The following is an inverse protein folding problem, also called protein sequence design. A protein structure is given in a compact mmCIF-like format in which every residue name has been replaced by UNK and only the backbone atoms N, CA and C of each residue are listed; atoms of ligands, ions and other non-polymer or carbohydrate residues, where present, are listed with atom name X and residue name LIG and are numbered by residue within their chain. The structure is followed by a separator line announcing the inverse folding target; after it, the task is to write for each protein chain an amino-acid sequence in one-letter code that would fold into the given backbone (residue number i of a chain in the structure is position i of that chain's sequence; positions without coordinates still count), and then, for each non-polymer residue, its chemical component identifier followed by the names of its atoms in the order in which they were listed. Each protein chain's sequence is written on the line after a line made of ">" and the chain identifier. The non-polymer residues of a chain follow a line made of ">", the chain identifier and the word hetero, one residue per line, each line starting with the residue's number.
data_IF_170146795479
#
_entry.id   IF_170146795479
#
_cell.length_a   1.000
_cell.length_b   1.000
_cell.length_c   1.000
_cell.angle_alpha   90.00
_cell.angle_beta   90.00
_cell.angle_gamma   90.00
#
_symmetry.space_group_name_H-M   'P 1'
#
loop_
_entity.id
_entity.type
_entity.pdbx_description
1 polymer ?
2 polymer ?
3 polymer ?
4 non-polymer ?
5 non-polymer ?
6 water ?
#
# COMPACT_ATOMS: atom_id res chain seq x y z
N UNK A 3 2.52 6.93 -17.69
CA UNK A 3 1.74 5.89 -16.96
C UNK A 3 0.62 6.52 -16.14
N UNK A 4 -0.45 5.76 -15.92
CA UNK A 4 -1.57 6.26 -15.14
C UNK A 4 -2.04 5.31 -14.05
N UNK A 5 -2.11 4.01 -14.35
CA UNK A 5 -2.56 3.04 -13.35
C UNK A 5 -1.78 1.73 -13.42
N UNK A 6 -1.62 1.10 -12.26
CA UNK A 6 -0.90 -0.16 -12.18
C UNK A 6 -1.62 -1.13 -11.23
N UNK A 7 -1.79 -2.37 -11.68
CA UNK A 7 -2.42 -3.40 -10.85
C UNK A 7 -1.35 -4.45 -10.64
N UNK A 8 -1.03 -4.73 -9.38
CA UNK A 8 -0.01 -5.71 -9.07
C UNK A 8 -0.52 -6.88 -8.23
N UNK A 9 -0.28 -8.08 -8.72
CA UNK A 9 -0.65 -9.30 -8.00
C UNK A 9 0.65 -9.66 -7.29
N UNK A 10 0.68 -9.48 -5.98
CA UNK A 10 1.87 -9.77 -5.19
C UNK A 10 1.66 -10.99 -4.29
N UNK A 11 2.59 -11.92 -4.36
CA UNK A 11 2.49 -13.14 -3.55
C UNK A 11 3.88 -13.55 -3.07
N UNK A 12 3.93 -14.19 -1.92
CA UNK A 12 5.20 -14.64 -1.37
C UNK A 12 5.06 -15.87 -0.48
N UNK A 13 6.17 -16.54 -0.25
CA UNK A 13 6.21 -17.70 0.64
C UNK A 13 7.49 -17.53 1.44
N UNK A 14 7.41 -17.80 2.75
CA UNK A 14 8.54 -17.63 3.63
C UNK A 14 8.88 -18.87 4.45
N UNK A 15 10.17 -19.22 4.47
CA UNK A 15 10.67 -20.34 5.26
C UNK A 15 11.58 -19.74 6.33
N UNK A 16 11.70 -20.41 7.49
CA UNK A 16 11.03 -21.67 7.86
C UNK A 16 9.62 -21.48 8.39
N UNK A 17 9.14 -20.25 8.40
CA UNK A 17 7.81 -19.96 8.90
C UNK A 17 6.70 -20.72 8.19
N UNK A 18 6.94 -21.10 6.94
CA UNK A 18 5.96 -21.84 6.16
C UNK A 18 4.68 -21.03 6.07
N UNK A 19 4.81 -19.74 5.77
CA UNK A 19 3.68 -18.84 5.64
C UNK A 19 3.74 -18.10 4.31
N UNK A 20 2.57 -17.87 3.72
CA UNK A 20 2.53 -17.17 2.46
C UNK A 20 1.35 -16.24 2.38
N UNK A 21 1.42 -15.26 1.49
CA UNK A 21 0.34 -14.31 1.30
C UNK A 21 0.12 -14.06 -0.18
N UNK A 22 -1.08 -13.63 -0.52
CA UNK A 22 -1.46 -13.37 -1.91
C UNK A 22 -2.41 -12.18 -1.92
N UNK A 23 -2.06 -11.14 -2.66
CA UNK A 23 -2.92 -9.97 -2.73
C UNK A 23 -2.82 -9.22 -4.05
N UNK A 24 -3.82 -8.39 -4.31
CA UNK A 24 -3.85 -7.56 -5.50
C UNK A 24 -3.77 -6.12 -5.01
N UNK A 25 -2.95 -5.32 -5.69
CA UNK A 25 -2.74 -3.92 -5.34
C UNK A 25 -3.10 -3.04 -6.54
N UNK A 26 -3.84 -1.96 -6.29
CA UNK A 26 -4.21 -1.01 -7.33
C UNK A 26 -3.66 0.34 -6.89
N UNK A 27 -2.68 0.85 -7.62
CA UNK A 27 -2.06 2.14 -7.32
C UNK A 27 -1.68 2.34 -5.85
N UNK A 28 -1.24 1.28 -5.18
CA UNK A 28 -0.84 1.42 -3.79
C UNK A 28 -1.85 0.94 -2.75
N UNK A 29 -3.08 0.72 -3.17
CA UNK A 29 -4.11 0.23 -2.26
C UNK A 29 -4.43 -1.23 -2.56
N UNK A 30 -4.88 -1.95 -1.55
CA UNK A 30 -5.20 -3.37 -1.70
C UNK A 30 -6.65 -3.59 -2.16
N UNK A 31 -6.84 -4.44 -3.17
CA UNK A 31 -8.20 -4.74 -3.63
C UNK A 31 -8.71 -5.87 -2.77
N UNK A 32 -7.88 -6.90 -2.60
CA UNK A 32 -8.21 -8.06 -1.77
C UNK A 32 -6.96 -8.90 -1.52
N UNK A 33 -7.08 -9.85 -0.60
CA UNK A 33 -6.00 -10.79 -0.33
C UNK A 33 -6.69 -12.11 -0.01
N UNK A 34 -5.91 -13.19 0.04
CA UNK A 34 -6.45 -14.50 0.34
C UNK A 34 -5.96 -15.01 1.70
N UNK A 35 -6.91 -15.33 2.59
CA UNK A 35 -6.59 -15.87 3.90
C UNK A 35 -6.15 -17.32 3.65
N UNK A 36 -4.85 -17.57 3.76
CA UNK A 36 -4.31 -18.90 3.51
C UNK A 36 -4.86 -19.99 4.44
N UNK A 37 -5.10 -19.63 5.69
CA UNK A 37 -5.60 -20.58 6.67
C UNK A 37 -7.04 -20.96 6.38
N UNK A 38 -7.88 -19.95 6.12
CA UNK A 38 -9.29 -20.19 5.84
C UNK A 38 -9.54 -20.46 4.36
N UNK A 39 -8.54 -20.16 3.54
CA UNK A 39 -8.62 -20.37 2.09
C UNK A 39 -9.79 -19.57 1.52
N UNK A 40 -9.90 -18.32 1.96
CA UNK A 40 -11.00 -17.46 1.52
C UNK A 40 -10.52 -16.12 0.98
N UNK A 41 -11.37 -15.50 0.18
CA UNK A 41 -11.09 -14.20 -0.41
C UNK A 41 -11.55 -13.11 0.55
N UNK A 42 -10.65 -12.19 0.87
CA UNK A 42 -10.95 -11.09 1.78
C UNK A 42 -10.84 -9.76 1.05
N UNK A 43 -11.96 -9.10 0.83
CA UNK A 43 -11.95 -7.81 0.14
C UNK A 43 -11.56 -6.70 1.11
N UNK A 44 -10.75 -5.75 0.63
CA UNK A 44 -10.28 -4.66 1.47
C UNK A 44 -11.42 -3.76 1.96
N UNK A 45 -12.35 -3.47 1.07
CA UNK A 45 -13.52 -2.67 1.42
C UNK A 45 -14.70 -3.59 1.11
N UNK A 46 -15.62 -3.70 2.05
CA UNK A 46 -16.79 -4.57 1.88
C UNK A 46 -17.53 -4.49 0.55
N UNK A 47 -17.78 -3.28 0.05
CA UNK A 47 -18.51 -3.14 -1.20
C UNK A 47 -17.85 -3.84 -2.39
N UNK A 48 -16.52 -3.94 -2.38
CA UNK A 48 -15.80 -4.59 -3.48
C UNK A 48 -16.38 -5.98 -3.79
N UNK A 49 -16.72 -6.71 -2.73
CA UNK A 49 -17.27 -8.05 -2.88
C UNK A 49 -18.54 -8.17 -3.70
N UNK A 50 -19.25 -7.08 -3.89
CA UNK A 50 -20.48 -7.13 -4.68
C UNK A 50 -20.21 -6.64 -6.10
N UNK A 51 -18.97 -6.21 -6.35
CA UNK A 51 -18.58 -5.70 -7.66
C UNK A 51 -17.75 -6.72 -8.41
N UNK A 52 -17.07 -7.59 -7.69
CA UNK A 52 -16.21 -8.59 -8.33
C UNK A 52 -16.14 -9.89 -7.54
N UNK A 53 -15.53 -10.90 -8.16
CA UNK A 53 -15.39 -12.21 -7.56
C UNK A 53 -14.02 -12.82 -7.81
N UNK A 54 -13.46 -13.48 -6.81
CA UNK A 54 -12.17 -14.13 -6.98
C UNK A 54 -12.20 -15.47 -6.27
N UNK A 55 -11.83 -16.53 -6.99
CA UNK A 55 -11.81 -17.87 -6.41
C UNK A 55 -10.49 -18.06 -5.67
N UNK A 56 -10.56 -18.11 -4.35
CA UNK A 56 -9.38 -18.24 -3.50
C UNK A 56 -8.46 -19.42 -3.80
N UNK A 57 -9.04 -20.56 -4.17
CA UNK A 57 -8.25 -21.75 -4.44
C UNK A 57 -7.10 -21.51 -5.42
N UNK A 58 -7.32 -20.63 -6.40
CA UNK A 58 -6.27 -20.33 -7.35
C UNK A 58 -5.03 -19.83 -6.64
N UNK A 59 -5.24 -18.97 -5.65
CA UNK A 59 -4.15 -18.41 -4.85
C UNK A 59 -3.39 -19.50 -4.10
N UNK A 60 -4.12 -20.48 -3.56
CA UNK A 60 -3.48 -21.57 -2.83
C UNK A 60 -2.54 -22.38 -3.71
N UNK A 61 -2.97 -22.65 -4.94
CA UNK A 61 -2.15 -23.40 -5.88
C UNK A 61 -0.91 -22.60 -6.26
N UNK A 62 -1.05 -21.28 -6.37
CA UNK A 62 0.06 -20.40 -6.69
C UNK A 62 1.10 -20.49 -5.57
N UNK A 63 0.64 -20.36 -4.33
CA UNK A 63 1.53 -20.43 -3.17
C UNK A 63 2.29 -21.75 -3.12
N UNK A 64 1.62 -22.85 -3.48
CA UNK A 64 2.27 -24.15 -3.49
C UNK A 64 3.46 -24.11 -4.46
N UNK A 65 3.26 -23.45 -5.60
CA UNK A 65 4.33 -23.32 -6.58
C UNK A 65 5.44 -22.41 -6.06
N UNK A 66 5.07 -21.31 -5.41
CA UNK A 66 6.08 -20.39 -4.87
C UNK A 66 6.92 -21.11 -3.82
N UNK A 67 6.28 -22.00 -3.06
CA UNK A 67 6.97 -22.77 -2.02
C UNK A 67 7.99 -23.69 -2.68
N UNK A 68 7.58 -24.34 -3.75
CA UNK A 68 8.47 -25.24 -4.48
C UNK A 68 9.63 -24.44 -5.07
N UNK A 69 9.33 -23.28 -5.63
CA UNK A 69 10.38 -22.43 -6.21
C UNK A 69 11.36 -21.96 -5.14
N UNK A 70 10.85 -21.66 -3.95
CA UNK A 70 11.68 -21.21 -2.84
C UNK A 70 12.71 -22.26 -2.43
N UNK A 71 12.24 -23.50 -2.25
CA UNK A 71 13.13 -24.57 -1.86
C UNK A 71 14.26 -24.72 -2.88
N UNK A 72 13.91 -24.62 -4.17
CA UNK A 72 14.91 -24.73 -5.23
C UNK A 72 15.88 -23.55 -5.26
N UNK A 73 15.34 -22.34 -5.19
CA UNK A 73 16.18 -21.15 -5.23
C UNK A 73 17.05 -20.99 -3.99
N UNK A 74 16.59 -21.51 -2.86
CA UNK A 74 17.35 -21.43 -1.62
C UNK A 74 18.62 -22.25 -1.80
N UNK A 75 18.47 -23.45 -2.34
CA UNK A 75 19.60 -24.33 -2.58
C UNK A 75 20.57 -23.75 -3.62
N UNK A 76 20.03 -23.22 -4.71
CA UNK A 76 20.86 -22.64 -5.76
C UNK A 76 21.64 -21.40 -5.32
N UNK A 77 21.18 -20.73 -4.27
CA UNK A 77 21.86 -19.54 -3.79
C UNK A 77 22.69 -19.83 -2.54
N UNK A 78 23.06 -21.09 -2.34
CA UNK A 78 23.87 -21.50 -1.21
C UNK A 78 23.31 -21.14 0.16
N UNK A 79 21.99 -21.34 0.32
CA UNK A 79 21.31 -21.06 1.57
C UNK A 79 21.62 -19.70 2.20
N UNK A 80 21.93 -18.70 1.38
CA UNK A 80 22.20 -17.38 1.91
C UNK A 80 20.88 -16.83 2.45
N UNK A 81 20.85 -16.48 3.74
CA UNK A 81 19.64 -15.95 4.37
C UNK A 81 19.33 -14.51 3.93
N UNK A 82 18.06 -14.14 4.03
CA UNK A 82 17.65 -12.79 3.67
C UNK A 82 18.23 -11.85 4.71
N UNK A 83 18.55 -10.63 4.30
CA UNK A 83 19.09 -9.64 5.23
C UNK A 83 17.92 -8.87 5.83
N UNK A 84 17.90 -8.75 7.15
CA UNK A 84 16.83 -8.04 7.83
C UNK A 84 16.93 -6.54 7.61
N UNK A 85 15.80 -5.91 7.31
CA UNK A 85 15.73 -4.47 7.13
C UNK A 85 14.64 -4.02 8.10
N UNK A 86 15.04 -3.34 9.18
CA UNK A 86 14.12 -2.84 10.21
C UNK A 86 13.13 -1.81 9.68
N UNK A 87 11.91 -1.81 10.23
CA UNK A 87 10.91 -0.85 9.77
C UNK A 87 10.98 0.51 10.43
N UNK A 88 10.36 1.48 9.78
CA UNK A 88 10.25 2.80 10.37
C UNK A 88 8.76 2.81 10.69
N UNK A 89 8.42 3.31 11.87
CA UNK A 89 7.04 3.33 12.32
C UNK A 89 6.53 4.74 12.56
N UNK A 90 5.31 5.02 12.09
CA UNK A 90 4.69 6.32 12.25
C UNK A 90 3.28 6.15 12.79
N UNK A 91 2.92 6.94 13.80
CA UNK A 91 1.58 6.88 14.38
C UNK A 91 0.90 8.21 14.10
N UNK A 92 -0.31 8.16 13.56
CA UNK A 92 -1.07 9.36 13.24
C UNK A 92 -2.56 9.07 13.31
N UNK A 93 -3.38 10.10 13.22
CA UNK A 93 -4.83 9.91 13.25
C UNK A 93 -5.33 10.08 11.82
N UNK A 94 -6.50 9.54 11.52
CA UNK A 94 -7.00 9.69 10.16
C UNK A 94 -7.61 11.06 9.90
N UNK A 95 -7.83 11.83 10.97
CA UNK A 95 -8.38 13.18 10.86
C UNK A 95 -8.05 14.00 12.10
N UNK A 96 -8.25 15.32 12.05
CA UNK A 96 -7.97 16.17 13.21
C UNK A 96 -8.73 15.68 14.43
N UNK A 97 -8.07 15.68 15.58
CA UNK A 97 -8.66 15.20 16.82
C UNK A 97 -9.55 16.19 17.55
N UNK A 98 -10.72 15.71 17.98
CA UNK A 98 -11.69 16.49 18.73
C UNK A 98 -12.25 15.64 19.87
N UNK A 99 -12.34 16.24 21.06
CA UNK A 99 -12.80 15.57 22.27
C UNK A 99 -13.89 14.49 22.20
N UNK A 100 -15.12 14.87 21.87
CA UNK A 100 -16.21 13.89 21.83
C UNK A 100 -16.56 13.33 20.46
N UNK A 101 -15.59 13.34 19.55
CA UNK A 101 -15.79 12.81 18.20
C UNK A 101 -14.86 11.64 17.98
N UNK A 102 -15.41 10.45 17.69
CA UNK A 102 -14.58 9.28 17.46
C UNK A 102 -13.58 9.51 16.33
N UNK A 103 -12.43 8.83 16.40
CA UNK A 103 -11.39 8.97 15.40
C UNK A 103 -10.70 7.62 15.26
N UNK A 104 -9.62 7.59 14.49
CA UNK A 104 -8.89 6.35 14.28
C UNK A 104 -7.38 6.59 14.32
N UNK A 105 -6.68 5.83 15.17
CA UNK A 105 -5.24 5.94 15.26
C UNK A 105 -4.69 4.98 14.21
N UNK A 106 -3.68 5.43 13.48
CA UNK A 106 -3.06 4.60 12.44
C UNK A 106 -1.60 4.35 12.76
N UNK A 107 -1.19 3.09 12.75
CA UNK A 107 0.21 2.76 12.99
C UNK A 107 0.70 2.27 11.64
N UNK A 108 1.58 3.04 11.02
CA UNK A 108 2.13 2.70 9.70
C UNK A 108 3.54 2.15 9.84
N UNK A 109 3.72 0.88 9.47
CA UNK A 109 5.00 0.17 9.53
C UNK A 109 5.49 0.11 8.09
N UNK A 110 6.66 0.69 7.84
CA UNK A 110 7.17 0.81 6.48
C UNK A 110 8.63 0.42 6.25
N UNK A 111 8.94 0.11 4.98
CA UNK A 111 10.28 -0.22 4.53
C UNK A 111 11.01 -1.34 5.28
N UNK A 112 10.37 -2.49 5.42
CA UNK A 112 10.99 -3.61 6.11
C UNK A 112 10.86 -4.95 5.37
N UNK A 113 11.66 -5.92 5.82
CA UNK A 113 11.66 -7.28 5.29
C UNK A 113 12.57 -8.07 6.23
N UNK A 114 12.26 -9.36 6.46
CA UNK A 114 11.14 -10.13 5.92
C UNK A 114 9.77 -9.68 6.42
N UNK A 115 8.69 -10.13 5.74
CA UNK A 115 7.31 -9.77 6.10
C UNK A 115 6.79 -10.49 7.34
N UNK A 116 7.40 -10.17 8.49
CA UNK A 116 7.00 -10.74 9.77
C UNK A 116 7.18 -9.65 10.84
N UNK A 117 6.10 -9.35 11.56
CA UNK A 117 6.15 -8.35 12.63
C UNK A 117 5.13 -8.66 13.71
N UNK A 118 5.39 -8.13 14.91
CA UNK A 118 4.45 -8.27 16.02
C UNK A 118 4.06 -6.83 16.28
N UNK A 119 2.77 -6.55 16.30
CA UNK A 119 2.31 -5.19 16.53
C UNK A 119 1.31 -5.21 17.68
N UNK A 120 1.47 -4.28 18.62
CA UNK A 120 0.57 -4.20 19.75
C UNK A 120 0.17 -2.76 20.03
N UNK A 121 -1.12 -2.55 20.24
CA UNK A 121 -1.63 -1.22 20.59
C UNK A 121 -1.72 -1.19 22.11
N UNK A 122 -1.23 -0.12 22.72
CA UNK A 122 -1.28 0.03 24.16
C UNK A 122 -1.94 1.36 24.50
N UNK A 123 -2.96 1.32 25.35
CA UNK A 123 -3.65 2.52 25.79
C UNK A 123 -3.41 2.58 27.29
N UNK A 124 -2.62 3.56 27.73
CA UNK A 124 -2.30 3.69 29.14
C UNK A 124 -1.68 2.37 29.62
N UNK A 125 -0.84 1.79 28.77
CA UNK A 125 -0.18 0.55 29.12
C UNK A 125 -1.01 -0.71 28.94
N UNK A 126 -2.30 -0.58 28.65
CA UNK A 126 -3.15 -1.75 28.47
C UNK A 126 -3.20 -2.20 27.01
N UNK A 127 -2.93 -3.49 26.75
CA UNK A 127 -2.98 -3.98 25.37
C UNK A 127 -4.42 -3.89 24.85
N UNK A 128 -4.60 -3.27 23.70
CA UNK A 128 -5.93 -3.12 23.13
C UNK A 128 -6.14 -4.06 21.95
N UNK A 129 -7.12 -4.94 22.08
CA UNK A 129 -7.43 -5.90 21.03
C UNK A 129 -8.89 -5.80 20.63
N UNK A 130 -9.55 -4.73 21.09
CA UNK A 130 -10.96 -4.52 20.78
C UNK A 130 -11.15 -3.49 19.68
N UNK A 131 -11.85 -3.89 18.62
CA UNK A 131 -12.10 -2.99 17.52
C UNK A 131 -10.94 -2.75 16.58
N UNK A 132 -9.78 -3.32 16.91
CA UNK A 132 -8.60 -3.11 16.06
C UNK A 132 -8.67 -3.89 14.76
N UNK A 133 -7.91 -3.42 13.77
CA UNK A 133 -7.85 -4.10 12.48
C UNK A 133 -6.47 -3.83 11.90
N UNK A 134 -6.12 -4.58 10.86
CA UNK A 134 -4.81 -4.43 10.24
C UNK A 134 -4.86 -4.90 8.80
N UNK A 135 -3.84 -4.57 8.02
CA UNK A 135 -3.77 -5.00 6.63
C UNK A 135 -2.74 -6.12 6.56
N UNK A 136 -2.67 -6.80 5.42
CA UNK A 136 -1.68 -7.84 5.22
C UNK A 136 -0.42 -7.06 4.81
N UNK A 137 0.63 -7.77 4.42
CA UNK A 137 1.86 -7.09 4.01
C UNK A 137 1.73 -6.57 2.59
N UNK A 138 1.79 -5.24 2.45
CA UNK A 138 1.62 -4.57 1.16
C UNK A 138 2.96 -4.33 0.44
N UNK A 139 2.93 -4.35 -0.90
CA UNK A 139 4.13 -4.15 -1.72
C UNK A 139 4.64 -2.71 -1.87
N UNK A 140 5.94 -2.61 -2.15
CA UNK A 140 6.62 -1.35 -2.37
C UNK A 140 7.47 -1.56 -3.62
N UNK A 141 7.71 -0.48 -4.37
CA UNK A 141 8.50 -0.59 -5.58
C UNK A 141 9.94 -1.04 -5.32
N UNK A 142 10.43 -0.82 -4.11
CA UNK A 142 11.78 -1.23 -3.76
C UNK A 142 11.80 -2.64 -3.18
N UNK A 143 10.64 -3.30 -3.23
CA UNK A 143 10.48 -4.67 -2.78
C UNK A 143 10.49 -4.94 -1.29
N UNK A 144 10.41 -3.87 -0.50
CA UNK A 144 10.33 -4.00 0.94
C UNK A 144 8.81 -4.04 1.15
N UNK A 145 8.37 -4.08 2.41
CA UNK A 145 6.94 -4.14 2.69
C UNK A 145 6.39 -2.96 3.49
N UNK A 146 5.06 -2.82 3.44
CA UNK A 146 4.31 -1.79 4.17
C UNK A 146 3.22 -2.55 4.92
N UNK A 147 2.74 -1.98 6.02
CA UNK A 147 1.67 -2.62 6.78
C UNK A 147 0.98 -1.55 7.62
N UNK A 148 -0.35 -1.59 7.70
CA UNK A 148 -1.10 -0.63 8.49
C UNK A 148 -1.92 -1.32 9.60
N UNK A 149 -1.93 -0.71 10.78
CA UNK A 149 -2.72 -1.21 11.90
C UNK A 149 -3.63 -0.06 12.30
N UNK A 150 -4.85 -0.37 12.72
CA UNK A 150 -5.82 0.64 13.07
C UNK A 150 -6.47 0.46 14.43
N UNK A 151 -6.71 1.57 15.11
CA UNK A 151 -7.35 1.54 16.41
C UNK A 151 -8.37 2.68 16.53
N UNK A 152 -9.66 2.36 16.37
CA UNK A 152 -10.68 3.40 16.49
C UNK A 152 -10.68 3.80 17.97
N UNK A 153 -10.85 5.09 18.24
CA UNK A 153 -10.82 5.53 19.62
C UNK A 153 -11.61 6.81 19.82
N UNK A 154 -11.76 7.19 21.08
CA UNK A 154 -12.46 8.40 21.44
C UNK A 154 -11.43 9.29 22.13
N UNK A 155 -11.07 10.42 21.49
CA UNK A 155 -10.08 11.36 22.03
C UNK A 155 -10.34 11.72 23.49
N UNK A 156 -9.25 11.80 24.27
CA UNK A 156 -9.34 12.13 25.68
C UNK A 156 -8.00 12.67 26.17
N UNK A 157 -8.03 13.72 26.97
CA UNK A 157 -6.80 14.31 27.50
C UNK A 157 -6.17 13.39 28.54
N UNK A 158 -6.90 12.35 28.92
CA UNK A 158 -6.43 11.42 29.94
C UNK A 158 -5.75 10.16 29.41
N UNK A 159 -5.80 9.94 28.10
CA UNK A 159 -5.20 8.75 27.53
C UNK A 159 -3.91 8.96 26.73
N UNK A 160 -3.04 7.95 26.79
CA UNK A 160 -1.80 7.96 26.04
C UNK A 160 -1.82 6.66 25.26
N UNK A 161 -1.25 6.67 24.07
CA UNK A 161 -1.22 5.48 23.24
C UNK A 161 0.18 5.17 22.76
N UNK A 162 0.43 3.90 22.50
CA UNK A 162 1.71 3.44 22.00
C UNK A 162 1.47 2.33 20.99
N UNK A 163 2.20 2.38 19.89
CA UNK A 163 2.14 1.31 18.90
C UNK A 163 3.48 0.62 19.12
N UNK A 164 3.45 -0.63 19.60
CA UNK A 164 4.68 -1.36 19.86
C UNK A 164 4.94 -2.35 18.73
N UNK A 165 6.08 -2.18 18.06
CA UNK A 165 6.43 -3.04 16.95
C UNK A 165 7.71 -3.84 17.17
N UNK A 166 7.64 -5.13 16.84
CA UNK A 166 8.76 -6.03 16.97
C UNK A 166 9.11 -6.58 15.59
N UNK A 167 10.40 -6.62 15.27
CA UNK A 167 10.86 -7.13 13.99
C UNK A 167 12.31 -7.57 14.18
N UNK A 168 12.69 -8.68 13.55
CA UNK A 168 14.04 -9.21 13.69
C UNK A 168 15.15 -8.25 13.30
N UNK A 169 14.80 -7.19 12.57
CA UNK A 169 15.79 -6.20 12.18
C UNK A 169 16.05 -5.21 13.29
N UNK A 170 15.20 -5.25 14.32
CA UNK A 170 15.32 -4.36 15.47
C UNK A 170 15.94 -5.13 16.65
N UNK A 171 16.73 -4.43 17.45
CA UNK A 171 17.38 -5.05 18.61
C UNK A 171 16.42 -5.09 19.80
N UNK A 172 15.47 -4.17 19.81
CA UNK A 172 14.49 -4.11 20.89
C UNK A 172 13.17 -3.60 20.32
N UNK A 173 12.06 -3.79 21.04
CA UNK A 173 10.78 -3.32 20.52
C UNK A 173 10.83 -1.82 20.23
N UNK A 174 10.20 -1.43 19.13
CA UNK A 174 10.15 -0.03 18.74
C UNK A 174 8.78 0.51 19.15
N UNK A 175 8.77 1.52 20.02
CA UNK A 175 7.52 2.10 20.48
C UNK A 175 7.33 3.51 19.98
N UNK A 176 6.18 3.76 19.35
CA UNK A 176 5.85 5.09 18.85
C UNK A 176 4.68 5.57 19.71
N UNK A 177 4.89 6.71 20.37
CA UNK A 177 3.93 7.30 21.29
C UNK A 177 2.99 8.32 20.64
N UNK A 178 1.80 8.47 21.21
CA UNK A 178 0.83 9.45 20.73
C UNK A 178 -0.14 9.81 21.85
N UNK A 179 -0.49 11.10 21.92
CA UNK A 179 -1.44 11.56 22.92
C UNK A 179 -2.07 12.87 22.49
N UNK A 180 -3.31 13.09 22.91
CA UNK A 180 -4.04 14.30 22.57
C UNK A 180 -3.40 15.51 23.23
N UNK B 4 16.05 -18.12 13.76
CA UNK B 4 16.57 -18.88 12.59
C UNK B 4 16.65 -17.98 11.35
N UNK B 5 17.49 -18.36 10.38
CA UNK B 5 17.64 -17.58 9.14
C UNK B 5 16.35 -17.68 8.34
N UNK B 6 16.02 -16.63 7.58
CA UNK B 6 14.80 -16.67 6.77
C UNK B 6 15.10 -16.71 5.28
N UNK B 7 14.19 -17.30 4.53
CA UNK B 7 14.31 -17.42 3.08
C UNK B 7 12.98 -17.00 2.47
N UNK B 8 13.00 -15.95 1.65
CA UNK B 8 11.78 -15.43 1.06
C UNK B 8 11.70 -15.53 -0.46
N UNK B 9 10.55 -16.01 -0.95
CA UNK B 9 10.33 -16.12 -2.39
C UNK B 9 9.13 -15.23 -2.71
N UNK B 10 9.34 -14.27 -3.60
CA UNK B 10 8.31 -13.32 -3.98
C UNK B 10 8.06 -13.27 -5.49
N UNK B 11 6.79 -13.12 -5.86
CA UNK B 11 6.42 -13.00 -7.27
C UNK B 11 5.49 -11.81 -7.40
N UNK B 12 5.78 -10.93 -8.36
CA UNK B 12 4.95 -9.77 -8.62
C UNK B 12 4.55 -9.80 -10.08
N UNK B 13 3.24 -9.89 -10.32
CA UNK B 13 2.69 -9.89 -11.66
C UNK B 13 2.07 -8.51 -11.82
N UNK B 14 2.73 -7.66 -12.61
CA UNK B 14 2.29 -6.29 -12.80
C UNK B 14 1.66 -5.99 -14.14
N UNK B 15 0.60 -5.19 -14.09
CA UNK B 15 -0.12 -4.75 -15.27
C UNK B 15 -0.08 -3.23 -15.26
N UNK B 16 0.60 -2.66 -16.24
CA UNK B 16 0.74 -1.22 -16.35
C UNK B 16 -0.19 -0.71 -17.44
N UNK B 17 -1.01 0.28 -17.10
CA UNK B 17 -1.97 0.83 -18.04
C UNK B 17 -1.69 2.29 -18.38
N UNK B 18 -1.71 2.57 -19.67
CA UNK B 18 -1.48 3.93 -20.17
C UNK B 18 -2.70 4.31 -20.99
N UNK B 19 -3.38 5.38 -20.59
CA UNK B 19 -4.59 5.84 -21.26
C UNK B 19 -5.59 4.69 -21.30
N UNK B 20 -6.08 4.30 -20.14
CA UNK B 20 -7.02 3.20 -20.06
C UNK B 20 -6.32 1.92 -20.46
N UNK B 21 -6.90 1.18 -21.40
CA UNK B 21 -6.30 -0.06 -21.86
C UNK B 21 -5.69 0.11 -23.26
N UNK B 22 -5.43 1.35 -23.67
CA UNK B 22 -4.85 1.58 -24.98
C UNK B 22 -3.47 0.93 -25.05
N UNK B 23 -2.61 1.26 -24.09
CA UNK B 23 -1.28 0.67 -24.04
C UNK B 23 -1.13 -0.08 -22.73
N UNK B 24 -0.86 -1.37 -22.81
CA UNK B 24 -0.72 -2.21 -21.63
C UNK B 24 0.59 -2.98 -21.65
N UNK B 25 1.25 -3.04 -20.50
CA UNK B 25 2.50 -3.77 -20.37
C UNK B 25 2.42 -4.73 -19.18
N UNK B 26 2.74 -5.99 -19.45
CA UNK B 26 2.70 -7.04 -18.45
C UNK B 26 4.12 -7.42 -18.04
N UNK B 27 4.38 -7.42 -16.74
CA UNK B 27 5.67 -7.78 -16.20
C UNK B 27 5.48 -8.82 -15.11
N UNK B 28 6.18 -9.95 -15.27
CA UNK B 28 6.11 -11.03 -14.31
C UNK B 28 7.52 -11.10 -13.73
N UNK B 29 7.64 -10.71 -12.45
CA UNK B 29 8.94 -10.63 -11.79
C UNK B 29 9.14 -11.56 -10.59
N UNK B 30 10.26 -12.27 -10.60
CA UNK B 30 10.60 -13.21 -9.52
C UNK B 30 11.73 -12.70 -8.64
N UNK B 31 11.52 -12.72 -7.33
CA UNK B 31 12.52 -12.26 -6.37
C UNK B 31 12.85 -13.31 -5.31
N UNK B 32 14.14 -13.46 -5.00
CA UNK B 32 14.55 -14.38 -3.95
C UNK B 32 15.34 -13.54 -2.93
N UNK B 33 14.84 -13.45 -1.70
CA UNK B 33 15.48 -12.65 -0.66
C UNK B 33 15.76 -11.23 -1.14
N UNK B 34 14.75 -10.59 -1.72
CA UNK B 34 14.84 -9.21 -2.20
C UNK B 34 15.57 -9.02 -3.53
N UNK B 35 16.16 -10.08 -4.07
CA UNK B 35 16.89 -9.98 -5.33
C UNK B 35 16.10 -10.52 -6.52
N UNK B 36 15.76 -9.64 -7.45
CA UNK B 36 15.02 -10.06 -8.64
C UNK B 36 16.01 -10.85 -9.50
N UNK B 37 15.66 -12.09 -9.87
CA UNK B 37 16.58 -12.88 -10.68
C UNK B 37 16.13 -13.17 -12.11
N UNK B 38 14.82 -13.11 -12.37
CA UNK B 38 14.33 -13.35 -13.71
C UNK B 38 12.97 -12.67 -13.90
N UNK B 39 12.62 -12.34 -15.14
CA UNK B 39 11.34 -11.69 -15.40
C UNK B 39 10.86 -11.89 -16.83
N UNK B 40 9.55 -11.72 -17.02
CA UNK B 40 8.95 -11.79 -18.33
C UNK B 40 8.39 -10.39 -18.54
N UNK B 41 8.72 -9.80 -19.67
CA UNK B 41 8.28 -8.45 -20.02
C UNK B 41 7.52 -8.59 -21.34
N UNK B 42 6.25 -8.18 -21.36
CA UNK B 42 5.47 -8.29 -22.58
C UNK B 42 6.07 -7.52 -23.75
N UNK B 43 6.92 -6.53 -23.47
CA UNK B 43 7.56 -5.76 -24.55
C UNK B 43 8.58 -6.65 -25.27
N UNK B 44 9.11 -7.63 -24.56
CA UNK B 44 10.10 -8.54 -25.13
C UNK B 44 9.47 -9.84 -25.63
N UNK B 45 8.60 -10.46 -24.83
CA UNK B 45 7.95 -11.68 -25.26
C UNK B 45 8.61 -12.97 -24.80
N UNK B 46 9.64 -12.86 -23.98
CA UNK B 46 10.32 -14.03 -23.43
C UNK B 46 10.94 -13.66 -22.08
N UNK B 47 11.33 -14.68 -21.32
CA UNK B 47 11.95 -14.43 -20.03
C UNK B 47 13.39 -13.97 -20.18
N UNK B 48 13.82 -13.10 -19.28
CA UNK B 48 15.18 -12.59 -19.30
C UNK B 48 15.75 -12.64 -17.89
N UNK B 49 16.96 -13.16 -17.77
CA UNK B 49 17.60 -13.23 -16.46
C UNK B 49 17.97 -11.83 -16.03
N UNK B 50 17.72 -11.51 -14.77
CA UNK B 50 18.05 -10.19 -14.23
C UNK B 50 19.41 -10.31 -13.57
N UNK B 51 19.67 -11.49 -13.02
CA UNK B 51 20.96 -11.78 -12.39
C UNK B 51 21.38 -13.16 -12.89
N UNK B 52 22.64 -13.53 -12.65
CA UNK B 52 23.12 -14.82 -13.10
C UNK B 52 22.27 -15.96 -12.56
N UNK B 53 21.69 -15.74 -11.39
CA UNK B 53 20.85 -16.75 -10.74
C UNK B 53 19.64 -17.13 -11.61
N UNK B 54 19.21 -16.22 -12.47
CA UNK B 54 18.06 -16.51 -13.31
C UNK B 54 18.34 -17.01 -14.72
N UNK B 55 19.61 -17.13 -15.08
CA UNK B 55 19.96 -17.60 -16.42
C UNK B 55 19.40 -18.98 -16.74
N UNK B 56 19.61 -19.97 -15.86
CA UNK B 56 19.09 -21.31 -16.12
C UNK B 56 17.56 -21.34 -16.19
N UNK B 57 16.93 -20.47 -15.41
CA UNK B 57 15.48 -20.40 -15.37
C UNK B 57 14.92 -19.84 -16.68
N UNK B 58 15.48 -18.71 -17.13
CA UNK B 58 15.03 -18.09 -18.36
C UNK B 58 15.26 -19.02 -19.54
N UNK B 59 16.41 -19.68 -19.56
CA UNK B 59 16.73 -20.60 -20.65
C UNK B 59 15.74 -21.76 -20.71
N UNK B 60 15.45 -22.35 -19.56
CA UNK B 60 14.51 -23.47 -19.50
C UNK B 60 13.10 -23.07 -19.92
N UNK B 61 12.59 -21.98 -19.35
CA UNK B 61 11.25 -21.53 -19.67
C UNK B 61 11.10 -21.06 -21.11
N UNK B 62 12.11 -20.38 -21.64
CA UNK B 62 12.05 -19.88 -23.00
C UNK B 62 12.00 -20.97 -24.07
N UNK B 63 12.31 -22.20 -23.68
CA UNK B 63 12.29 -23.31 -24.61
C UNK B 63 10.90 -23.93 -24.66
N UNK B 64 9.99 -23.40 -23.84
CA UNK B 64 8.61 -23.88 -23.78
C UNK B 64 7.70 -22.90 -24.50
N UNK B 65 7.52 -23.08 -25.79
CA UNK B 65 6.67 -22.19 -26.58
C UNK B 65 5.25 -22.08 -26.03
N UNK B 66 4.73 -23.19 -25.51
CA UNK B 66 3.39 -23.21 -24.95
C UNK B 66 3.30 -22.24 -23.77
N UNK B 67 4.33 -22.24 -22.94
CA UNK B 67 4.39 -21.34 -21.79
C UNK B 67 4.46 -19.89 -22.25
N UNK B 68 5.37 -19.62 -23.19
CA UNK B 68 5.52 -18.26 -23.70
C UNK B 68 4.26 -17.76 -24.39
N UNK B 69 3.59 -18.62 -25.14
CA UNK B 69 2.37 -18.20 -25.82
C UNK B 69 1.31 -17.79 -24.80
N UNK B 70 1.28 -18.48 -23.67
CA UNK B 70 0.34 -18.18 -22.60
C UNK B 70 0.66 -16.81 -22.01
N UNK B 71 1.93 -16.60 -21.70
CA UNK B 71 2.37 -15.34 -21.11
C UNK B 71 2.20 -14.15 -22.07
N UNK B 72 2.38 -14.39 -23.36
CA UNK B 72 2.23 -13.32 -24.35
C UNK B 72 0.77 -12.92 -24.49
N UNK B 73 -0.12 -13.75 -23.97
CA UNK B 73 -1.54 -13.42 -24.08
C UNK B 73 -2.06 -12.74 -22.84
N UNK B 74 -1.22 -12.63 -21.82
CA UNK B 74 -1.65 -12.01 -20.57
C UNK B 74 -2.04 -10.52 -20.64
N UNK B 75 -1.41 -9.73 -21.50
CA UNK B 75 -1.81 -8.33 -21.58
C UNK B 75 -3.31 -8.24 -21.86
N UNK B 76 -3.85 -9.23 -22.55
CA UNK B 76 -5.27 -9.25 -22.88
C UNK B 76 -6.10 -10.07 -21.91
N UNK B 77 -5.73 -11.33 -21.74
CA UNK B 77 -6.45 -12.28 -20.89
C UNK B 77 -6.35 -12.03 -19.38
N UNK B 78 -5.36 -11.26 -18.98
CA UNK B 78 -5.13 -10.98 -17.56
C UNK B 78 -5.23 -9.49 -17.26
N UNK B 79 -4.34 -8.69 -17.84
CA UNK B 79 -4.34 -7.25 -17.62
C UNK B 79 -5.62 -6.54 -18.07
N UNK B 80 -5.91 -6.59 -19.37
CA UNK B 80 -7.12 -5.91 -19.84
C UNK B 80 -8.39 -6.50 -19.24
N UNK B 81 -8.41 -7.82 -19.07
CA UNK B 81 -9.58 -8.46 -18.47
C UNK B 81 -9.84 -7.90 -17.08
N UNK B 82 -8.83 -7.98 -16.21
CA UNK B 82 -8.98 -7.50 -14.85
C UNK B 82 -9.29 -6.01 -14.76
N UNK B 83 -8.66 -5.22 -15.63
CA UNK B 83 -8.92 -3.80 -15.64
C UNK B 83 -10.41 -3.56 -15.85
N UNK B 84 -10.97 -4.28 -16.82
CA UNK B 84 -12.39 -4.14 -17.11
C UNK B 84 -13.27 -4.52 -15.93
N UNK B 85 -12.83 -5.52 -15.16
CA UNK B 85 -13.59 -5.98 -14.01
C UNK B 85 -13.57 -4.98 -12.84
N UNK B 86 -12.43 -4.36 -12.57
CA UNK B 86 -12.32 -3.46 -11.42
C UNK B 86 -12.31 -1.95 -11.67
N UNK B 87 -12.16 -1.53 -12.92
CA UNK B 87 -12.07 -0.10 -13.21
C UNK B 87 -13.17 0.79 -12.63
N UNK B 88 -14.41 0.31 -12.64
CA UNK B 88 -15.52 1.10 -12.14
C UNK B 88 -15.37 1.54 -10.68
N UNK B 89 -14.76 0.71 -9.84
CA UNK B 89 -14.59 1.05 -8.44
C UNK B 89 -13.15 1.35 -8.00
N UNK B 90 -12.28 1.53 -8.97
CA UNK B 90 -10.87 1.84 -8.68
C UNK B 90 -10.43 3.05 -9.50
N UNK B 91 -10.28 2.83 -10.80
CA UNK B 91 -9.89 3.90 -11.72
C UNK B 91 -10.88 5.06 -11.63
N UNK B 92 -12.16 4.74 -11.51
CA UNK B 92 -13.21 5.77 -11.43
C UNK B 92 -13.64 6.15 -10.02
N UNK B 93 -12.92 5.64 -9.02
CA UNK B 93 -13.24 5.96 -7.63
C UNK B 93 -12.89 7.41 -7.34
N UNK B 94 -13.84 8.14 -6.78
CA UNK B 94 -13.62 9.54 -6.42
C UNK B 94 -14.34 9.84 -5.12
N UNK B 95 -13.58 10.26 -4.13
CA UNK B 95 -14.11 10.60 -2.81
C UNK B 95 -13.59 12.00 -2.50
N UNK B 96 -14.50 12.95 -2.36
CA UNK B 96 -14.09 14.33 -2.10
C UNK B 96 -13.47 14.46 -0.73
N UNK B 97 -12.56 15.44 -0.57
CA UNK B 97 -11.90 15.65 0.72
C UNK B 97 -12.73 16.43 1.73
N UNK B 98 -12.47 16.17 3.00
CA UNK B 98 -13.13 16.90 4.06
C UNK B 98 -12.10 17.96 4.40
N UNK B 99 -12.48 19.23 4.30
CA UNK B 99 -11.57 20.33 4.55
C UNK B 99 -11.95 21.13 5.79
N UNK B 100 -10.96 21.42 6.63
CA UNK B 100 -11.19 22.20 7.84
C UNK B 100 -9.94 22.98 8.20
N UNK B 101 -10.12 24.09 8.88
CA UNK B 101 -9.01 24.94 9.29
C UNK B 101 -9.05 25.12 10.79
N UNK B 102 -7.91 24.94 11.43
CA UNK B 102 -7.82 25.10 12.87
C UNK B 102 -6.49 25.74 13.23
N UNK B 103 -6.46 26.52 14.32
CA UNK B 103 -5.22 27.17 14.73
C UNK B 103 -4.35 26.19 15.51
N UNK B 104 -3.04 26.32 15.37
CA UNK B 104 -2.10 25.45 16.08
C UNK B 104 -1.08 26.27 16.85
N UNK B 105 -0.85 25.90 18.11
CA UNK B 105 0.11 26.61 18.94
C UNK B 105 1.53 26.15 18.65
N UNK B 111 2.88 34.47 21.53
CA UNK B 111 1.49 34.10 21.77
C UNK B 111 0.69 34.23 20.47
N UNK B 112 0.95 33.33 19.53
CA UNK B 112 0.26 33.31 18.25
C UNK B 112 -0.02 31.88 17.79
N UNK B 113 -1.08 31.72 17.00
CA UNK B 113 -1.45 30.40 16.49
C UNK B 113 -1.46 30.39 14.98
N UNK B 114 -0.67 29.51 14.38
CA UNK B 114 -0.61 29.41 12.94
C UNK B 114 -1.77 28.57 12.43
N UNK B 115 -2.33 28.96 11.29
CA UNK B 115 -3.47 28.26 10.71
C UNK B 115 -3.05 27.01 9.96
N UNK B 116 -3.76 25.91 10.24
CA UNK B 116 -3.49 24.65 9.58
C UNK B 116 -4.71 24.22 8.79
N UNK B 117 -4.50 23.86 7.52
CA UNK B 117 -5.59 23.40 6.68
C UNK B 117 -5.50 21.88 6.61
N UNK B 118 -6.50 21.20 7.14
CA UNK B 118 -6.53 19.75 7.12
C UNK B 118 -7.42 19.30 5.98
N UNK B 119 -6.87 18.46 5.10
CA UNK B 119 -7.58 17.93 3.94
C UNK B 119 -7.52 16.41 4.07
N UNK B 120 -8.63 15.77 4.40
CA UNK B 120 -8.62 14.33 4.61
C UNK B 120 -9.70 13.49 3.95
N UNK B 121 -9.50 12.18 4.05
CA UNK B 121 -10.44 11.20 3.52
C UNK B 121 -10.66 11.21 2.02
N UNK B 122 -9.74 11.78 1.25
CA UNK B 122 -9.94 11.84 -0.19
C UNK B 122 -9.28 10.76 -1.03
N UNK B 123 -9.77 10.62 -2.26
CA UNK B 123 -9.25 9.66 -3.23
C UNK B 123 -9.67 10.14 -4.63
N UNK B 124 -8.75 10.08 -5.62
CA UNK B 124 -7.37 9.59 -5.56
C UNK B 124 -6.41 10.54 -4.84
N UNK B 125 -5.13 10.19 -4.84
CA UNK B 125 -4.14 10.99 -4.15
C UNK B 125 -3.76 12.35 -4.71
N UNK B 126 -3.96 12.58 -6.00
CA UNK B 126 -3.60 13.87 -6.61
C UNK B 126 -4.42 15.01 -6.03
N UNK B 127 -3.74 16.01 -5.48
CA UNK B 127 -4.45 17.14 -4.89
C UNK B 127 -3.55 18.37 -4.84
N UNK B 128 -4.19 19.54 -4.81
CA UNK B 128 -3.47 20.82 -4.75
C UNK B 128 -4.13 21.68 -3.68
N UNK B 129 -3.35 22.11 -2.69
CA UNK B 129 -3.88 22.94 -1.60
C UNK B 129 -3.16 24.28 -1.58
N UNK B 130 -3.93 25.36 -1.62
CA UNK B 130 -3.36 26.70 -1.62
C UNK B 130 -3.96 27.58 -0.53
N UNK B 131 -3.13 28.48 -0.01
CA UNK B 131 -3.55 29.43 1.02
C UNK B 131 -3.64 30.82 0.42
N UNK B 132 -4.65 31.57 0.81
CA UNK B 132 -4.84 32.93 0.33
C UNK B 132 -5.02 33.86 1.53
N UNK B 133 -4.57 35.09 1.37
CA UNK B 133 -4.68 36.10 2.41
C UNK B 133 -5.45 37.25 1.78
N UNK B 134 -6.68 37.47 2.22
CA UNK B 134 -7.51 38.53 1.70
C UNK B 134 -7.54 38.53 0.16
N UNK B 135 -7.61 37.34 -0.42
CA UNK B 135 -7.66 37.25 -1.87
C UNK B 135 -6.34 37.04 -2.58
N UNK B 136 -5.23 37.29 -1.89
CA UNK B 136 -3.91 37.12 -2.49
C UNK B 136 -3.30 35.80 -2.04
N UNK B 137 -2.86 34.99 -2.99
CA UNK B 137 -2.28 33.70 -2.67
C UNK B 137 -0.92 33.79 -2.00
N UNK B 138 -0.75 33.00 -0.94
CA UNK B 138 0.51 32.94 -0.21
C UNK B 138 1.23 31.77 -0.86
N UNK B 139 1.86 32.04 -2.00
CA UNK B 139 2.55 31.02 -2.77
C UNK B 139 3.81 30.43 -2.16
N UNK B 140 4.49 31.18 -1.30
CA UNK B 140 5.72 30.69 -0.70
C UNK B 140 5.77 30.67 0.82
N UNK B 141 4.65 30.92 1.48
CA UNK B 141 4.65 30.91 2.94
C UNK B 141 3.89 29.71 3.48
N UNK B 142 4.02 28.58 2.80
CA UNK B 142 3.30 27.37 3.19
C UNK B 142 4.21 26.14 3.34
N UNK B 143 3.92 25.32 4.33
CA UNK B 143 4.65 24.07 4.57
C UNK B 143 3.60 22.97 4.74
N UNK B 144 3.94 21.75 4.33
CA UNK B 144 2.98 20.64 4.39
C UNK B 144 3.60 19.33 4.83
N UNK B 145 2.74 18.37 5.17
CA UNK B 145 3.19 17.05 5.56
C UNK B 145 3.49 16.28 4.28
N UNK B 146 2.97 16.77 3.17
CA UNK B 146 3.14 16.06 1.92
C UNK B 146 1.94 15.12 1.88
N UNK B 147 1.82 14.30 0.85
CA UNK B 147 0.69 13.39 0.74
C UNK B 147 0.84 12.20 1.69
N UNK B 148 -0.19 11.95 2.48
CA UNK B 148 -0.17 10.83 3.41
C UNK B 148 -1.22 9.79 3.02
N UNK B 149 -0.78 8.57 2.80
CA UNK B 149 -1.68 7.47 2.43
C UNK B 149 -2.14 6.77 3.72
N UNK B 150 -3.44 6.60 3.88
CA UNK B 150 -3.99 5.96 5.09
C UNK B 150 -4.13 4.44 4.99
N UNK B 151 -3.75 3.88 3.84
CA UNK B 151 -3.81 2.45 3.61
C UNK B 151 -5.19 1.83 3.46
N UNK B 152 -6.21 2.68 3.32
CA UNK B 152 -7.60 2.24 3.24
C UNK B 152 -8.37 2.91 2.11
N UNK B 153 -7.69 3.19 1.00
CA UNK B 153 -8.29 3.86 -0.14
C UNK B 153 -8.67 5.32 0.13
N UNK B 154 -7.92 5.96 1.02
CA UNK B 154 -8.11 7.38 1.32
C UNK B 154 -6.75 7.97 1.62
N UNK B 155 -6.63 9.30 1.43
CA UNK B 155 -5.40 10.02 1.70
C UNK B 155 -5.74 11.24 2.52
N UNK B 156 -4.70 11.91 3.02
CA UNK B 156 -4.87 13.13 3.78
C UNK B 156 -3.59 13.95 3.68
N UNK B 157 -3.67 15.21 4.07
CA UNK B 157 -2.51 16.09 4.08
C UNK B 157 -2.84 17.30 4.95
N UNK B 158 -1.81 17.83 5.61
CA UNK B 158 -1.99 19.02 6.43
C UNK B 158 -1.15 20.09 5.77
N UNK B 159 -1.73 21.26 5.58
CA UNK B 159 -1.02 22.36 4.95
C UNK B 159 -1.08 23.59 5.85
N UNK B 160 0.06 23.95 6.42
CA UNK B 160 0.13 25.08 7.35
C UNK B 160 0.62 26.40 6.77
N UNK B 161 -0.11 27.47 7.09
CA UNK B 161 0.25 28.81 6.65
C UNK B 161 1.22 29.37 7.68
N UNK B 162 2.42 29.72 7.23
CA UNK B 162 3.44 30.25 8.12
C UNK B 162 3.21 31.70 8.53
N UNK B 163 2.44 32.42 7.72
CA UNK B 163 2.14 33.82 8.00
C UNK B 163 1.33 33.97 9.28
N UNK B 164 1.76 34.86 10.16
CA UNK B 164 1.06 35.11 11.42
C UNK B 164 -0.30 35.76 11.13
N UNK B 165 -1.38 35.17 11.66
CA UNK B 165 -2.73 35.72 11.42
C UNK B 165 -2.93 37.09 12.08
N UNK B 166 -3.51 38.02 11.34
CA UNK B 166 -3.76 39.36 11.86
C UNK B 166 -5.26 39.63 11.93
N UNK B 167 -5.74 40.01 13.10
CA UNK B 167 -7.16 40.29 13.29
C UNK B 167 -7.63 41.26 12.21
N UNK B 168 -8.74 40.92 11.57
CA UNK B 168 -9.28 41.76 10.52
C UNK B 168 -9.07 41.16 9.14
N UNK B 169 -7.99 40.38 9.01
CA UNK B 169 -7.69 39.75 7.74
C UNK B 169 -8.42 38.43 7.60
N UNK B 170 -8.64 38.02 6.35
CA UNK B 170 -9.34 36.78 6.06
C UNK B 170 -8.40 35.82 5.33
N UNK B 171 -8.27 34.61 5.85
CA UNK B 171 -7.39 33.60 5.26
C UNK B 171 -8.23 32.48 4.67
N UNK B 172 -7.93 32.09 3.44
CA UNK B 172 -8.71 31.03 2.81
C UNK B 172 -7.86 29.86 2.32
N UNK B 173 -8.30 28.66 2.66
CA UNK B 173 -7.62 27.45 2.21
C UNK B 173 -8.40 26.98 1.00
N UNK B 174 -7.71 26.77 -0.12
CA UNK B 174 -8.33 26.34 -1.36
C UNK B 174 -7.83 24.96 -1.76
N UNK B 175 -8.76 24.06 -2.07
CA UNK B 175 -8.41 22.69 -2.45
C UNK B 175 -8.95 22.29 -3.81
N UNK B 176 -8.06 21.80 -4.66
CA UNK B 176 -8.46 21.35 -6.00
C UNK B 176 -8.21 19.85 -6.02
N UNK B 177 -9.19 19.09 -6.51
CA UNK B 177 -9.10 17.64 -6.54
C UNK B 177 -10.03 17.13 -7.64
N UNK B 178 -9.70 15.97 -8.24
CA UNK B 178 -10.50 15.38 -9.32
C UNK B 178 -11.98 15.21 -8.99
N UNK B 179 -12.29 15.11 -7.70
CA UNK B 179 -13.67 14.91 -7.25
C UNK B 179 -14.57 16.15 -7.31
N UNK B 180 -14.00 17.32 -7.50
CA UNK B 180 -14.79 18.55 -7.56
C UNK B 180 -14.46 19.39 -8.80
N UNK B 181 -15.48 20.06 -9.33
CA UNK B 181 -15.33 20.87 -10.54
C UNK B 181 -14.95 22.32 -10.28
N UNK B 182 -14.91 22.72 -9.02
CA UNK B 182 -14.50 24.06 -8.62
C UNK B 182 -13.82 23.85 -7.29
N UNK B 183 -12.83 24.70 -6.96
CA UNK B 183 -12.10 24.58 -5.70
C UNK B 183 -12.96 24.60 -4.44
N UNK B 184 -12.61 23.73 -3.49
CA UNK B 184 -13.30 23.68 -2.22
C UNK B 184 -12.54 24.67 -1.35
N UNK B 185 -13.26 25.55 -0.66
CA UNK B 185 -12.57 26.52 0.16
C UNK B 185 -13.14 26.64 1.57
N UNK B 186 -12.26 26.96 2.51
CA UNK B 186 -12.65 27.16 3.89
C UNK B 186 -11.99 28.48 4.29
N UNK B 187 -12.81 29.38 4.80
CA UNK B 187 -12.33 30.70 5.19
C UNK B 187 -12.18 30.83 6.70
N UNK B 188 -11.11 31.50 7.12
CA UNK B 188 -10.85 31.72 8.53
C UNK B 188 -10.74 33.22 8.71
N UNK B 189 -11.64 33.79 9.51
CA UNK B 189 -11.67 35.22 9.77
C UNK B 189 -10.90 35.51 11.05
N UNK B 190 -9.70 36.06 10.92
CA UNK B 190 -8.87 36.36 12.07
C UNK B 190 -9.32 37.63 12.80
N UNK C 1 -16.13 -8.86 -13.80
CA UNK C 1 -16.90 -9.75 -12.89
C UNK C 1 -15.98 -10.73 -12.19
N UNK C 2 -15.25 -11.52 -12.96
CA UNK C 2 -14.32 -12.50 -12.40
C UNK C 2 -12.87 -12.05 -12.53
N UNK C 3 -12.19 -11.87 -11.41
CA UNK C 3 -10.78 -11.48 -11.42
C UNK C 3 -9.96 -12.73 -11.72
N UNK C 4 -9.08 -12.64 -12.71
CA UNK C 4 -8.24 -13.76 -13.11
C UNK C 4 -6.82 -13.63 -12.58
N UNK C 5 -6.27 -14.72 -12.05
CA UNK C 5 -4.91 -14.65 -11.53
C UNK C 5 -3.87 -15.15 -12.53
N UNK C 6 -2.64 -14.68 -12.35
CA UNK C 6 -1.51 -15.07 -13.19
C UNK C 6 -0.81 -16.19 -12.43
N UNK C 7 -0.37 -17.23 -13.13
CA UNK C 7 0.28 -18.35 -12.48
C UNK C 7 1.79 -18.30 -12.58
N UNK C 8 2.49 -18.65 -11.49
CA UNK C 8 3.95 -18.65 -11.46
C UNK C 8 4.49 -19.75 -12.35
N UNK C 9 5.68 -19.54 -12.91
CA UNK C 9 6.28 -20.58 -13.71
C UNK C 9 6.91 -21.51 -12.70
N UNK C 10 6.99 -22.79 -13.02
CA UNK C 10 7.59 -23.74 -12.10
C UNK C 10 9.06 -23.93 -12.45
N UNK C 11 9.93 -23.54 -11.52
CA UNK C 11 11.36 -23.66 -11.72
C UNK C 11 11.74 -25.14 -11.61
N UNK C 12 12.53 -25.62 -12.56
CA UNK C 12 12.96 -27.02 -12.57
C UNK C 12 13.95 -27.33 -11.47
N UNK C 13 13.79 -28.48 -10.83
CA UNK C 13 14.67 -28.91 -9.75
C UNK C 13 15.71 -29.90 -10.27
#
# INVERSE_FOLDING_TARGET
>A
IKEEHVIIQAEFYLNPDQSGEFMFDFDGDEIFHVDMAKKETVWRLEEFGRFASFEAQGALANIAVDKANLEIMTKRSNYTPITNVPPEVTVLTNSPVELREPNVLICFIDKFTPPVVNVTWLRNGKPVTTGVSETVFLPREDHLFRKFHYLPFLPSTEDVYDCRVEHWGLDEPLLKHWEFD
>B
GDTRPRFLELLKSECHFFNGTERVRFLERYFHNQEEFVRFDSDVGEYRAVTELGRPVAESWNSQKDLLEQKRGQVDNYCRHNYGVVESFTVQRRVHPQVTVYPAKTQPLQHHNLLVCSVSGFYPGSIEVRWFRNGQEEKTGVVSTGLIHNGDWTFQTLVMLETVPRSGEVYTCQVEHPSVTSPLTVEWRA
>C
QVIILNHPGQISA
#
